data_IF_089501304060
#
_entry.id   IF_089501304060
#
_cell.length_a   1.000
_cell.length_b   1.000
_cell.length_c   1.000
_cell.angle_alpha   90.00
_cell.angle_beta   90.00
_cell.angle_gamma   90.00
#
_symmetry.space_group_name_H-M   'P 1'
#
loop_
_entity.id
_entity.type
_entity.pdbx_description
1 polymer ?
#
# COMPACT_ATOMS: atom_id res chain seq x y z
N UNK A 1 -8.73 -13.87 23.31
CA UNK A 1 -8.79 -14.14 22.13
C UNK A 1 -8.61 -12.61 21.27
N UNK A 2 -7.39 -11.99 20.11
CA UNK A 2 -7.26 -10.91 19.52
C UNK A 2 -8.84 -10.25 19.73
N UNK A 3 -9.67 -10.73 18.77
CA UNK A 3 -11.08 -9.78 18.52
C UNK A 3 -11.91 -9.53 20.00
N UNK A 4 -11.93 -10.48 21.20
CA UNK A 4 -12.23 -10.18 22.16
C UNK A 4 -11.93 -9.15 22.89
N UNK A 5 -10.36 -9.12 22.90
CA UNK A 5 -9.52 -8.04 23.21
C UNK A 5 -10.10 -6.57 22.95
N UNK A 6 -10.12 -6.67 21.49
CA UNK A 6 -10.36 -5.49 20.74
C UNK A 6 -11.34 -4.44 21.16
N UNK A 7 -12.61 -6.16 21.36
CA UNK A 7 -13.83 -5.34 21.62
C UNK A 7 -13.81 -4.85 23.25
N UNK A 8 -12.99 -5.17 24.03
CA UNK A 8 -13.35 -5.01 25.91
C UNK A 8 -12.09 -3.76 25.79
N UNK A 9 -11.36 -3.30 24.72
CA UNK A 9 -10.49 -1.90 24.60
C UNK A 9 -11.58 -1.03 24.11
N UNK A 10 -12.55 -1.14 22.99
CA UNK A 10 -13.19 -0.64 22.30
C UNK A 10 -14.70 -0.27 23.90
N UNK A 11 -14.95 -1.23 24.60
CA UNK A 11 -16.32 -1.02 25.95
C UNK A 11 -14.95 -0.22 26.45
N UNK A 12 -14.41 -0.56 26.66
CA UNK A 12 -13.28 0.86 28.13
C UNK A 12 -13.10 2.17 28.44
N UNK A 13 -13.29 2.08 26.59
CA UNK A 13 -13.34 3.55 25.99
C UNK A 13 -14.34 4.12 25.72
N UNK A 14 -15.46 3.62 26.23
CA UNK A 14 -16.64 4.33 25.85
C UNK A 14 -17.27 4.56 24.40
N UNK A 15 -16.96 3.46 23.68
CA UNK A 15 -17.29 3.39 22.19
C UNK A 15 -19.10 3.21 22.28
N UNK A 16 -20.03 3.21 21.42
CA UNK A 16 -20.96 2.75 21.34
C UNK A 16 -20.91 1.47 20.34
N UNK A 17 -21.38 -0.01 20.99
CA UNK A 17 -21.42 -0.82 20.09
C UNK A 17 -22.69 -0.78 19.78
N UNK A 18 -22.53 -0.40 18.75
CA UNK A 18 -24.10 -0.87 17.39
C UNK A 18 -24.61 -2.21 17.81
N UNK A 19 -23.77 -3.03 17.86
CA UNK A 19 -24.13 -4.89 17.37
C UNK A 19 -22.41 -4.89 18.38
N UNK A 20 -22.89 -5.63 19.96
CA UNK A 20 -22.05 -6.46 20.54
C UNK A 20 -20.97 -7.06 20.30
N UNK A 21 -21.19 -7.85 19.49
CA UNK A 21 -20.67 -8.90 18.83
C UNK A 21 -19.90 -10.00 19.73
N UNK A 22 -18.79 -10.12 20.16
CA UNK A 22 -18.47 -11.69 21.01
C UNK A 22 -18.72 -12.75 20.61
N UNK A 23 -18.39 -13.80 22.04
CA UNK A 23 -18.54 -15.50 21.44
C UNK A 23 -19.84 -15.55 20.87
N UNK A 24 -20.15 -16.64 19.77
CA UNK A 24 -21.73 -17.15 19.48
C UNK A 24 -21.78 -18.13 20.22
N UNK A 25 -22.41 -18.19 21.20
CA UNK A 25 -22.45 -19.68 22.37
C UNK A 25 -23.58 -20.51 21.72
N UNK A 26 -24.35 -20.29 20.35
CA UNK A 26 -25.37 -21.35 19.52
C UNK A 26 -24.02 -22.43 19.18
N UNK A 27 -22.84 -21.96 18.95
CA UNK A 27 -21.95 -23.05 17.90
C UNK A 27 -20.80 -23.35 18.89
N UNK A 28 -20.29 -24.63 18.82
CA UNK A 28 -19.42 -24.97 19.47
C UNK A 28 -18.09 -24.41 18.74
N UNK A 29 -17.12 -24.23 19.43
CA UNK A 29 -15.60 -23.62 18.68
C UNK A 29 -15.65 -22.34 19.02
N UNK A 30 -15.08 -21.25 18.35
CA UNK A 30 -14.02 -20.23 18.08
C UNK A 30 -15.26 -19.49 17.51
N UNK A 31 -16.77 -19.33 17.49
CA UNK A 31 -17.48 -18.83 16.66
C UNK A 31 -17.74 -17.16 17.38
N UNK A 32 -17.58 -16.02 16.54
CA UNK A 32 -17.90 -14.37 17.19
C UNK A 32 -19.17 -14.25 16.37
N UNK A 33 -19.55 -13.33 16.98
CA UNK A 33 -20.85 -12.86 15.90
C UNK A 33 -20.09 -11.40 15.68
N UNK A 34 -21.09 -11.19 14.74
CA UNK A 34 -20.47 -9.60 14.20
C UNK A 34 -20.93 -8.59 14.70
N UNK A 35 -19.68 -7.58 14.98
CA UNK A 35 -19.70 -6.45 16.01
C UNK A 35 -19.81 -5.07 14.75
N UNK A 36 -20.59 -3.97 15.18
CA UNK A 36 -20.04 -2.35 14.83
C UNK A 36 -19.90 -1.46 15.78
N UNK A 37 -18.72 -1.30 15.30
CA UNK A 37 -18.43 0.17 17.26
C UNK A 37 -18.86 0.85 16.34
N UNK A 38 -19.27 1.96 16.99
CA UNK A 38 -19.29 3.26 16.77
C UNK A 38 -18.36 4.61 17.36
N UNK A 39 -18.21 5.24 16.98
CA UNK A 39 -17.69 6.44 17.59
C UNK A 39 -16.46 6.45 18.22
N UNK A 40 -15.77 4.80 17.22
CA UNK A 40 -14.03 5.18 17.08
C UNK A 40 -13.19 6.04 17.25
N UNK A 41 -11.99 6.01 17.90
CA UNK A 41 -10.87 7.38 18.08
C UNK A 41 -9.73 6.64 18.20
N UNK A 42 -8.64 7.13 17.71
CA UNK A 42 -7.29 6.60 16.55
C UNK A 42 -6.50 5.79 18.47
N UNK A 43 -6.35 6.00 19.39
CA UNK A 43 -6.47 5.03 20.00
C UNK A 43 -7.05 3.72 20.69
N UNK A 44 -7.99 3.66 19.95
CA UNK A 44 -8.50 2.16 20.53
C UNK A 44 -7.79 1.17 19.43
N UNK A 45 -7.66 0.23 20.16
CA UNK A 45 -6.92 -1.31 19.43
C UNK A 45 -7.81 -1.63 18.02
N UNK A 46 -8.80 -1.62 18.18
CA UNK A 46 -9.71 -1.76 16.76
C UNK A 46 -10.07 -1.02 16.03
N UNK A 47 -9.20 0.26 15.87
CA UNK A 47 -9.05 1.29 14.90
C UNK A 47 -7.53 1.06 14.34
N UNK A 48 -6.38 0.72 15.33
CA UNK A 48 -4.76 0.98 15.02
C UNK A 48 -4.15 -0.62 14.57
N UNK A 49 -4.95 -2.04 15.42
CA UNK A 49 -4.80 -3.20 14.87
C UNK A 49 -5.62 -4.14 14.00
N UNK A 50 -4.86 -5.11 13.38
CA UNK A 50 -5.53 -6.06 12.73
C UNK A 50 -6.58 -6.67 13.55
N UNK A 51 -7.64 -6.89 13.58
CA UNK A 51 -8.89 -7.29 14.32
C UNK A 51 -8.76 -9.26 13.77
N UNK A 52 -8.53 -9.14 12.43
CA UNK A 52 -8.82 -10.33 11.71
C UNK A 52 -9.95 -11.06 11.80
N UNK A 53 -11.32 -10.56 12.32
CA UNK A 53 -12.46 -11.12 12.94
C UNK A 53 -13.46 -10.38 12.33
N UNK A 54 -14.85 -10.56 12.69
CA UNK A 54 -16.04 -9.68 11.89
C UNK A 54 -16.25 -8.53 12.92
N UNK A 55 -15.61 -7.99 12.44
CA UNK A 55 -15.76 -6.45 13.38
C UNK A 55 -15.01 -5.15 12.10
N UNK A 56 -16.71 -4.33 12.49
CA UNK A 56 -16.42 -2.55 11.58
C UNK A 56 -16.45 -1.84 12.67
N UNK A 57 -15.19 -1.18 12.20
CA UNK A 57 -14.98 0.22 13.38
C UNK A 57 -15.37 1.12 12.25
N UNK A 58 -16.29 2.37 13.26
CA UNK A 58 -16.63 3.18 11.93
C UNK A 58 -16.46 4.66 13.02
N UNK A 59 -15.51 5.53 12.38
CA UNK A 59 -15.22 6.97 12.51
C UNK A 59 -16.13 7.79 11.49
N UNK A 60 -16.41 9.09 11.73
CA UNK A 60 -16.84 9.91 11.46
C UNK A 60 -15.61 10.99 10.73
N UNK A 61 -16.24 12.07 9.77
CA UNK A 61 -15.11 12.66 9.11
C UNK A 61 -15.85 13.93 9.11
N UNK A 62 -15.13 15.16 8.77
CA UNK A 62 -16.39 16.71 8.06
C UNK A 62 -15.46 17.15 7.00
N UNK A 63 -14.26 16.64 6.20
CA UNK A 63 -13.86 17.21 5.30
C UNK A 63 -13.04 16.10 4.58
N UNK A 64 -12.80 15.91 2.95
CA UNK A 64 -11.91 15.39 2.30
C UNK A 64 -10.91 15.01 3.04
N UNK A 65 -10.28 16.10 3.17
CA UNK A 65 -8.82 16.09 3.85
C UNK A 65 -8.40 15.34 5.08
N UNK A 66 -9.65 15.58 5.87
CA UNK A 66 -9.63 14.63 7.21
C UNK A 66 -9.86 12.94 7.05
N UNK A 67 -10.79 13.20 6.24
CA UNK A 67 -11.06 11.47 5.23
C UNK A 67 -9.46 10.83 5.28
N UNK A 68 -8.92 10.99 4.11
CA UNK A 68 -7.26 11.00 3.77
C UNK A 68 -6.56 10.88 4.74
N UNK A 69 -6.81 11.73 5.85
CA UNK A 69 -5.79 11.63 6.95
C UNK A 69 -6.18 10.70 7.50
N UNK A 70 -7.24 10.35 8.17
CA UNK A 70 -7.84 9.14 8.85
C UNK A 70 -7.29 7.87 7.84
N UNK A 71 -7.75 7.50 6.51
CA UNK A 71 -7.36 6.57 6.11
C UNK A 71 -5.44 6.53 6.05
N UNK A 72 -5.32 7.35 6.28
CA UNK A 72 -3.43 6.97 6.23
C UNK A 72 -2.96 6.88 7.46
N UNK A 73 -3.46 7.09 8.35
CA UNK A 73 -3.35 7.06 10.20
C UNK A 73 -2.95 5.95 10.89
N UNK A 74 -2.23 4.93 9.77
CA UNK A 74 -2.50 3.27 10.17
C UNK A 74 -0.81 2.94 9.59
N UNK A 75 -0.19 2.24 10.39
CA UNK A 75 0.89 1.21 9.94
C UNK A 75 0.95 0.77 8.70
N UNK A 76 -0.38 -0.10 8.45
CA UNK A 76 -0.56 -0.81 7.76
C UNK A 76 -1.03 -0.07 6.20
N UNK A 77 -0.66 -0.94 4.64
CA UNK A 77 -1.20 -0.15 3.13
C UNK A 77 -1.51 -1.47 2.27
N UNK A 78 -2.35 -2.36 2.93
CA UNK A 78 -2.40 -3.56 2.17
C UNK A 78 -3.79 -2.98 0.91
N UNK A 79 -4.70 -2.75 1.28
CA UNK A 79 -6.15 -2.56 0.28
C UNK A 79 -6.81 -0.88 0.97
N UNK A 80 -7.47 -0.35 -0.08
CA UNK A 80 -8.28 0.43 0.28
C UNK A 80 -9.52 0.46 -0.39
N UNK A 81 -10.91 1.24 0.56
CA UNK A 81 -11.85 1.56 -0.75
C UNK A 81 -12.13 2.77 -0.80
N UNK A 82 -12.58 3.83 -1.81
CA UNK A 82 -13.60 5.07 -1.83
C UNK A 82 -14.85 4.60 -1.99
N UNK A 83 -16.00 5.30 -1.51
CA UNK A 83 -17.31 5.04 -2.01
C UNK A 83 -17.62 6.81 -2.23
N UNK A 84 -18.17 7.37 -3.39
CA UNK A 84 -18.79 8.20 -3.58
C UNK A 84 -19.36 8.06 -5.07
N UNK A 85 -20.54 9.05 -5.24
CA UNK A 85 -21.04 9.44 -6.75
C UNK A 85 -20.50 9.97 -7.40
N UNK A 86 -19.14 10.96 -6.78
CA UNK A 86 -18.30 12.13 -7.64
C UNK A 86 -17.07 11.02 -8.12
N UNK A 87 -17.18 10.92 -9.39
CA UNK A 87 -16.12 10.34 -10.15
C UNK A 87 -14.63 10.67 -9.76
N UNK A 88 -14.32 12.21 -9.93
CA UNK A 88 -13.67 13.09 -10.04
C UNK A 88 -13.05 12.73 -8.37
N UNK A 89 -14.24 12.75 -7.75
CA UNK A 89 -13.64 13.16 -6.03
C UNK A 89 -13.12 11.56 -5.49
N UNK A 90 -13.37 10.45 -6.19
CA UNK A 90 -13.07 9.30 -5.82
C UNK A 90 -12.00 8.71 -7.00
N UNK A 91 -11.95 9.73 -7.50
CA UNK A 91 -10.30 9.08 -8.72
C UNK A 91 -8.81 10.01 -7.51
N UNK A 92 -9.61 11.33 -7.09
CA UNK A 92 -8.17 11.62 -6.35
C UNK A 92 -8.47 11.82 -4.87
N UNK A 93 -9.19 11.55 -4.25
CA UNK A 93 -9.06 10.22 -2.59
C UNK A 93 -8.53 9.15 -3.18
N UNK A 94 -8.50 8.61 -3.71
CA UNK A 94 -7.78 7.51 -4.23
C UNK A 94 -6.02 7.87 -4.46
N UNK A 95 -6.29 8.58 -4.94
CA UNK A 95 -4.47 8.89 -5.48
C UNK A 95 -3.64 9.31 -4.35
N UNK A 96 -4.69 9.96 -3.37
CA UNK A 96 -4.05 10.56 -2.04
C UNK A 96 -3.89 9.41 -0.75
N UNK A 97 -4.46 8.35 -1.06
CA UNK A 97 -4.10 7.04 0.19
C UNK A 97 -3.01 6.25 -0.34
N UNK A 98 -2.28 6.19 0.70
CA UNK A 98 -0.75 5.44 0.93
C UNK A 98 -1.31 3.98 0.92
N UNK A 99 -1.70 2.98 -0.03
CA UNK A 99 -2.60 1.96 -0.24
C UNK A 99 -1.67 1.07 -1.60
N UNK A 100 -1.12 -0.27 -1.61
CA UNK A 100 -0.77 -0.94 -2.43
C UNK A 100 -2.03 -1.62 -3.65
N UNK A 101 -3.41 -1.47 -2.69
CA UNK A 101 -4.37 -1.74 -3.73
C UNK A 101 -5.29 -0.70 -3.08
N UNK A 102 -6.67 -0.08 -4.08
CA UNK A 102 -7.64 0.29 -4.15
C UNK A 102 -8.98 0.36 -5.08
N UNK A 103 -10.41 0.06 -4.32
CA UNK A 103 -11.12 -0.10 -4.95
C UNK A 103 -12.09 1.36 -4.75
N UNK A 104 -12.46 1.85 -5.78
CA UNK A 104 -13.45 3.07 -6.42
C UNK A 104 -15.29 2.17 -6.14
N UNK A 105 -16.43 2.63 -5.34
CA UNK A 105 -17.39 1.36 -4.78
C UNK A 105 -17.66 0.56 -5.18
N UNK A 106 -16.76 -0.02 -4.42
CA UNK A 106 -16.87 -1.38 -4.42
C UNK A 106 -15.39 -2.18 -2.95
N UNK A 107 -15.72 -3.05 -2.56
CA UNK A 107 -14.30 -3.78 -2.04
C UNK A 107 -13.90 -5.08 -2.17
N UNK A 108 -12.60 -5.57 -1.91
CA UNK A 108 -11.97 -6.70 -2.02
C UNK A 108 -12.01 -7.28 -3.23
N UNK A 109 -12.86 -6.67 -4.62
CA UNK A 109 -13.02 -7.35 -6.26
C UNK A 109 -11.40 -6.79 -7.08
N UNK A 110 -10.68 -5.79 -6.24
CA UNK A 110 -9.28 -5.70 -7.28
C UNK A 110 -8.35 -7.09 -6.49
N UNK A 111 -8.88 -7.91 -5.13
CA UNK A 111 -8.28 -9.32 -5.13
C UNK A 111 -8.66 -10.36 -6.02
N UNK A 112 -9.71 -10.21 -6.17
CA UNK A 112 -9.86 -11.44 -7.39
C UNK A 112 -9.61 -11.31 -8.76
N UNK A 113 -9.10 -10.08 -9.21
CA UNK A 113 -8.93 -9.95 -10.27
C UNK A 113 -7.18 -10.10 -10.77
N UNK A 114 -6.94 -10.99 -11.21
CA UNK A 114 -5.54 -11.91 -11.20
C UNK A 114 -4.62 -11.04 -12.68
N UNK A 115 -5.57 -9.92 -13.05
CA UNK A 115 -5.07 -9.26 -14.31
C UNK A 115 -4.29 -7.96 -13.59
N UNK A 116 -4.81 -7.70 -12.60
CA UNK A 116 -4.34 -6.12 -11.56
C UNK A 116 -3.09 -6.62 -10.46
N UNK A 117 -2.02 -6.06 -10.16
CA UNK A 117 -1.05 -6.31 -9.89
C UNK A 117 -1.66 -6.12 -7.76
N UNK A 118 -1.61 -6.88 -7.43
CA UNK A 118 -1.72 -6.85 -5.95
C UNK A 118 -0.56 -6.71 -4.57
N UNK A 119 -0.83 -5.97 -3.43
CA UNK A 119 0.23 -6.07 -2.68
C UNK A 119 0.66 -5.29 -2.16
N UNK A 120 0.70 -4.85 -0.56
CA UNK A 120 0.87 -3.78 0.13
C UNK A 120 2.00 -3.12 -0.55
N UNK A 121 1.72 -1.82 1.21
CA UNK A 121 3.15 -1.02 1.12
C UNK A 121 3.25 -0.78 2.48
N UNK A 122 4.24 -0.24 3.14
CA UNK A 122 4.56 0.06 4.57
C UNK A 122 4.59 -1.75 6.08
N UNK A 123 3.66 -1.59 6.35
CA UNK A 123 4.23 -2.62 7.55
C UNK A 123 3.08 -4.29 6.32
N UNK A 124 2.27 -3.42 5.22
CA UNK A 124 1.86 -4.36 4.35
C UNK A 124 2.28 -5.48 3.45
N UNK A 125 4.50 -5.19 3.71
CA UNK A 125 5.01 -6.04 2.95
C UNK A 125 5.15 -5.12 1.25
N UNK A 126 5.87 -5.82 0.70
CA UNK A 126 6.62 -5.47 -0.23
C UNK A 126 6.46 -6.66 -1.69
N UNK A 127 7.00 -5.69 -2.47
CA UNK A 127 6.19 -6.65 -4.21
C UNK A 127 5.04 -6.44 -4.38
N UNK A 128 4.86 -7.07 -5.79
CA UNK A 128 3.59 -7.42 -6.32
C UNK A 128 3.14 -9.06 -6.50
N UNK A 129 2.04 -9.65 -6.43
CA UNK A 129 1.69 -10.33 -7.06
C UNK A 129 0.71 -9.98 -8.17
N UNK A 130 0.04 -11.44 -8.90
CA UNK A 130 -0.35 -11.19 -10.17
C UNK A 130 0.24 -9.98 -11.38
N UNK A 131 -0.89 -9.77 -12.16
CA UNK A 131 -0.35 -9.34 -13.48
C UNK A 131 1.15 -9.61 -13.90
N UNK A 132 1.40 -8.93 -15.07
CA UNK A 132 2.86 -9.01 -15.41
C UNK A 132 3.90 -8.99 -14.25
N UNK A 133 3.59 -7.91 -13.51
CA UNK A 133 4.34 -7.70 -12.17
C UNK A 133 4.82 -9.08 -11.32
N UNK A 134 3.93 -9.74 -11.40
CA UNK A 134 3.75 -11.12 -9.53
C UNK A 134 4.71 -11.47 -11.15
N UNK A 135 4.37 -11.98 -12.47
CA UNK A 135 5.22 -12.95 -13.19
C UNK A 135 6.58 -12.40 -13.36
N UNK A 136 6.75 -11.83 -13.35
CA UNK A 136 8.13 -10.78 -13.41
C UNK A 136 9.39 -11.07 -12.21
N UNK A 137 8.22 -10.92 -11.13
CA UNK A 137 8.87 -11.24 -9.80
C UNK A 137 9.76 -12.54 -9.72
N UNK A 138 9.41 -13.63 -10.55
CA UNK A 138 9.91 -15.08 -10.60
C UNK A 138 10.90 -14.85 -11.57
N UNK A 139 11.46 -13.75 -12.47
CA UNK A 139 12.62 -14.10 -13.28
C UNK A 139 13.93 -13.40 -12.61
N UNK A 140 14.72 -13.81 -13.38
CA UNK A 140 16.22 -12.90 -13.13
C UNK A 140 15.89 -12.46 -14.42
N UNK A 141 16.43 -10.84 -14.49
CA UNK A 141 16.18 -9.82 -15.22
C UNK A 141 17.73 -9.79 -15.69
N UNK A 142 18.26 -9.78 -16.81
CA UNK A 142 19.44 -10.19 -17.86
C UNK A 142 19.47 -8.82 -18.53
N UNK A 143 20.32 -7.91 -18.04
CA UNK A 143 20.90 -6.78 -19.22
C UNK A 143 22.09 -6.93 -20.52
N UNK A 144 21.47 -7.14 -21.67
CA UNK A 144 22.56 -7.23 -22.54
C UNK A 144 22.79 -6.03 -23.69
N UNK A 145 23.71 -5.51 -23.62
CA UNK A 145 24.18 -4.77 -24.41
C UNK A 145 24.84 -5.16 -25.50
N UNK A 146 24.74 -4.54 -26.82
CA UNK A 146 25.37 -5.24 -27.89
C UNK A 146 25.75 -3.64 -28.60
N UNK A 147 27.29 -3.81 -28.95
CA UNK A 147 28.08 -2.76 -29.88
C UNK A 147 27.32 -2.71 -31.25
N UNK A 148 26.68 -1.83 -31.72
CA UNK A 148 26.11 -1.21 -33.06
C UNK A 148 26.79 -1.09 -34.05
N UNK A 149 27.92 -0.13 -34.03
CA UNK A 149 28.87 0.26 -34.37
C UNK A 149 30.11 -0.48 -34.74
N UNK A 150 30.49 -1.46 -33.45
CA UNK A 150 31.40 -2.39 -33.67
C UNK A 150 33.12 -1.58 -33.45
N UNK A 151 33.31 -0.63 -32.95
CA UNK A 151 34.44 0.47 -33.14
C UNK A 151 35.35 -0.26 -32.32
N UNK A 152 36.50 -0.23 -32.99
CA UNK A 152 37.83 -1.15 -32.01
C UNK A 152 37.96 -0.79 -30.97
N UNK A 153 37.68 0.56 -30.03
CA UNK A 153 38.15 1.65 -29.09
C UNK A 153 36.50 2.35 -29.24
N UNK A 154 36.34 2.35 -27.90
CA UNK A 154 35.54 3.18 -27.16
C UNK A 154 36.30 4.37 -26.82
N UNK A 155 35.66 5.68 -26.94
CA UNK A 155 36.52 6.54 -26.04
C UNK A 155 37.03 6.52 -24.77
N UNK A 156 36.47 5.89 -23.69
CA UNK A 156 37.04 5.42 -22.76
C UNK A 156 37.83 4.26 -22.54
N UNK A 157 37.87 3.51 -23.46
CA UNK A 157 38.70 2.67 -23.55
C UNK A 157 40.22 2.73 -23.65
N UNK A 158 41.53 1.99 -23.20
CA UNK A 158 42.75 2.14 -22.92
C UNK A 158 43.30 1.92 -24.99
N UNK A 159 44.26 1.89 -25.01
CA UNK A 159 45.13 3.22 -24.44
C UNK A 159 44.78 4.57 -25.12
N UNK A 160 44.64 5.96 -24.09
CA UNK A 160 44.05 6.94 -24.40
C UNK A 160 44.65 7.58 -25.32
N UNK A 161 44.46 8.49 -26.44
CA UNK A 161 45.33 9.26 -27.25
C UNK A 161 45.33 10.72 -26.79
N UNK A 162 46.75 11.34 -27.01
CA UNK A 162 46.92 12.94 -26.53
C UNK A 162 45.53 13.51 -26.93
N UNK A 163 45.39 13.71 -27.95
CA UNK A 163 43.83 14.03 -28.47
C UNK A 163 42.57 13.87 -27.14
N UNK A 164 42.56 12.33 -27.03
CA UNK A 164 41.17 11.99 -26.04
C UNK A 164 41.65 12.58 -24.61
N UNK A 165 43.04 12.69 -24.10
CA UNK A 165 43.00 13.65 -22.85
C UNK A 165 43.22 14.74 -22.71
N UNK A 166 43.60 15.33 -23.59
CA UNK A 166 43.25 16.64 -23.89
C UNK A 166 41.94 17.02 -24.04
N UNK A 167 41.07 16.68 -24.99
CA UNK A 167 39.50 17.07 -24.62
C UNK A 167 38.82 16.58 -23.27
N UNK A 168 39.00 15.23 -22.72
CA UNK A 168 38.55 14.99 -21.37
C UNK A 168 39.23 15.85 -20.14
N UNK A 169 40.74 16.66 -20.48
CA UNK A 169 40.91 17.51 -19.14
C UNK A 169 40.32 18.64 -19.48
N UNK A 170 40.00 19.61 -20.71
CA UNK A 170 39.30 20.48 -21.18
C UNK A 170 37.75 20.42 -20.91
N UNK A 171 36.96 19.35 -20.74
CA UNK A 171 35.65 19.29 -20.66
C UNK A 171 35.73 19.15 -18.70
N UNK A 172 36.73 18.36 -18.42
CA UNK A 172 36.28 18.59 -16.91
C UNK A 172 36.86 19.84 -16.14
N UNK A 173 37.93 20.75 -16.85
CA UNK A 173 38.23 22.13 -16.35
C UNK A 173 37.32 22.86 -16.97
N UNK A 174 36.71 22.85 -17.78
CA UNK A 174 35.48 23.75 -17.77
C UNK A 174 34.02 23.47 -17.02
N UNK A 175 33.44 21.99 -16.82
CA UNK A 175 32.82 21.29 -15.73
C UNK A 175 32.84 21.69 -13.98
N UNK A 176 34.43 21.74 -13.49
CA UNK A 176 35.22 22.15 -12.52
C UNK A 176 35.92 22.80 -11.71
N UNK A 177 36.38 23.31 -12.53
CA UNK A 177 37.60 24.66 -12.51
C UNK A 177 38.98 23.64 -13.08
#
# INVERSE_FOLDING_TARGET
GIVQEHLEDAKQKGTHLMLEGGRHDDFDGLFMKPALVTEVTSDMKVWKDETFGPVIALQKFNTEEEAIDLANSTAYGLNASVWTKNGKKARRVARSIISGAICINDVDANYIMSDLPFGGVKESGIGRVYGKEGLRAFTNMQSVLRDRLGLKKELWWFPYSQGTQKLFRKVINTLFG
#
